data_IF_372914394792
#
_entry.id   IF_372914394792
#
_cell.length_a   1.000
_cell.length_b   1.000
_cell.length_c   1.000
_cell.angle_alpha   90.00
_cell.angle_beta   90.00
_cell.angle_gamma   90.00
#
_symmetry.space_group_name_H-M   'P 1'
#
loop_
_entity.id
_entity.type
_entity.pdbx_description
1 polymer ?
#
# COMPACT_ATOMS: atom_id res chain seq x y z
N UNK A 1 12.72 -70.44 -10.83
CA UNK A 1 12.74 -69.39 -9.93
C UNK A 1 12.92 -68.01 -10.91
N UNK A 2 11.43 -67.26 -9.91
CA UNK A 2 10.98 -65.74 -10.30
C UNK A 2 10.62 -65.65 -11.62
N UNK A 3 9.37 -65.13 -11.66
CA UNK A 3 8.44 -63.51 -11.29
C UNK A 3 9.05 -62.81 -12.66
N UNK A 4 7.75 -62.97 -13.70
CA UNK A 4 6.27 -62.46 -13.63
C UNK A 4 6.49 -60.91 -13.41
N UNK A 5 5.85 -59.91 -14.37
CA UNK A 5 6.15 -58.21 -14.50
C UNK A 5 5.97 -58.39 -16.29
N UNK A 6 4.63 -58.40 -17.19
CA UNK A 6 3.81 -57.55 -16.90
C UNK A 6 3.46 -55.87 -16.90
N UNK A 7 3.88 -54.98 -18.07
CA UNK A 7 3.50 -53.82 -18.65
C UNK A 7 3.56 -53.60 -20.19
N UNK A 8 3.04 -53.54 -20.90
CA UNK A 8 2.09 -52.94 -21.64
C UNK A 8 3.38 -51.54 -21.97
N UNK A 9 3.16 -51.30 -23.22
CA UNK A 9 2.65 -50.54 -24.57
C UNK A 9 3.12 -49.25 -24.78
N UNK A 10 3.40 -48.74 -25.71
CA UNK A 10 3.01 -47.54 -26.39
C UNK A 10 4.05 -46.76 -26.53
N UNK A 11 4.71 -46.31 -27.46
CA UNK A 11 5.03 -45.31 -27.93
C UNK A 11 5.31 -44.40 -27.90
N UNK A 12 6.76 -43.66 -28.31
CA UNK A 12 7.28 -42.76 -28.51
C UNK A 12 6.85 -42.23 -29.48
N UNK A 13 6.30 -40.83 -29.53
CA UNK A 13 6.06 -39.93 -30.31
C UNK A 13 5.56 -38.42 -29.67
N UNK A 14 7.21 -37.79 -29.76
CA UNK A 14 7.36 -36.24 -29.63
C UNK A 14 6.58 -35.29 -30.38
N UNK A 15 5.93 -34.57 -29.25
CA UNK A 15 5.68 -32.96 -29.92
C UNK A 15 6.06 -32.39 -28.15
N UNK A 16 7.16 -31.28 -28.32
CA UNK A 16 7.23 -30.56 -27.08
C UNK A 16 5.80 -29.38 -27.22
N UNK A 17 5.37 -29.94 -25.79
CA UNK A 17 4.71 -29.02 -25.08
C UNK A 17 5.28 -27.97 -24.25
N UNK A 18 5.42 -26.57 -25.14
CA UNK A 18 5.86 -25.16 -24.85
C UNK A 18 4.80 -25.33 -23.27
N UNK A 19 5.35 -24.85 -22.34
CA UNK A 19 4.71 -24.82 -21.12
C UNK A 19 3.78 -23.59 -21.34
N UNK A 20 2.05 -23.60 -21.41
CA UNK A 20 1.65 -22.87 -21.90
C UNK A 20 1.97 -21.40 -20.62
N UNK A 21 1.85 -19.96 -21.09
CA UNK A 21 2.20 -19.23 -20.25
C UNK A 21 0.84 -18.90 -19.96
N UNK A 22 0.70 -19.81 -18.59
CA UNK A 22 -0.78 -19.41 -17.67
C UNK A 22 -0.96 -17.42 -17.40
N UNK A 23 -1.91 -16.92 -18.25
CA UNK A 23 -2.10 -15.97 -17.64
C UNK A 23 -1.71 -14.96 -16.55
N UNK A 24 -0.49 -14.54 -16.62
CA UNK A 24 -0.32 -13.68 -14.93
C UNK A 24 -0.82 -13.09 -14.48
N UNK A 25 -1.80 -13.63 -13.41
CA UNK A 25 -2.92 -12.67 -12.72
C UNK A 25 -1.98 -11.39 -13.21
N UNK A 26 -2.89 -9.95 -13.36
CA UNK A 26 -2.72 -8.81 -13.31
C UNK A 26 -2.14 -8.74 -12.06
N UNK A 27 -0.70 -8.16 -11.94
CA UNK A 27 0.06 -7.90 -11.02
C UNK A 27 -0.68 -6.35 -10.00
N UNK A 28 -1.52 -6.90 -9.25
CA UNK A 28 -1.83 -5.91 -8.70
C UNK A 28 -1.46 -4.22 -8.38
N UNK A 29 -1.26 -3.11 -9.10
CA UNK A 29 -0.10 -2.14 -9.09
C UNK A 29 -0.29 -1.74 -7.50
N UNK A 30 0.83 -1.82 -6.92
CA UNK A 30 0.41 -0.87 -5.37
C UNK A 30 0.63 0.60 -6.19
N UNK A 31 -0.93 1.05 -5.54
CA UNK A 31 -1.43 2.18 -5.78
C UNK A 31 -0.76 3.42 -4.58
N UNK A 32 -0.54 2.49 -3.85
CA UNK A 32 0.12 3.44 -2.51
C UNK A 32 1.38 4.09 -2.80
N UNK A 33 2.00 5.28 -2.41
CA UNK A 33 3.06 5.84 -1.98
C UNK A 33 4.20 4.85 -1.69
N UNK A 34 3.88 4.07 -1.15
CA UNK A 34 5.01 2.87 -1.48
C UNK A 34 5.20 1.81 -2.69
N UNK A 35 4.59 2.62 -3.62
CA UNK A 35 4.70 1.42 -5.23
C UNK A 35 5.58 0.10 -4.95
N UNK A 36 5.15 -0.53 -4.23
CA UNK A 36 5.28 -2.06 -4.11
C UNK A 36 6.66 -2.26 -3.13
N UNK A 37 7.48 -1.01 -2.61
CA UNK A 37 8.46 -1.19 -1.23
C UNK A 37 8.12 -1.39 -0.17
N UNK A 38 8.89 -2.00 0.46
CA UNK A 38 8.48 -2.51 1.94
C UNK A 38 8.77 -0.96 2.74
N UNK A 39 9.97 0.06 2.38
CA UNK A 39 10.07 1.22 2.96
C UNK A 39 10.61 2.21 1.88
N UNK A 40 9.86 3.40 2.30
CA UNK A 40 10.52 4.67 1.50
C UNK A 40 11.93 5.70 2.31
N UNK A 41 12.41 6.53 1.75
CA UNK A 41 13.00 7.68 2.31
C UNK A 41 11.85 8.76 2.48
N UNK A 42 12.15 9.45 4.00
CA UNK A 42 11.20 10.09 4.31
C UNK A 42 11.31 11.33 3.45
N UNK A 43 11.92 12.09 2.84
CA UNK A 43 12.37 12.53 1.54
C UNK A 43 11.13 12.40 0.36
N UNK A 44 11.33 11.13 0.31
CA UNK A 44 10.47 10.74 -0.58
C UNK A 44 9.04 10.67 -0.42
N UNK A 45 8.95 10.01 0.95
CA UNK A 45 7.48 9.99 1.45
C UNK A 45 6.85 11.77 1.79
N UNK A 46 7.29 12.67 2.00
CA UNK A 46 6.94 13.62 2.01
C UNK A 46 6.87 14.89 0.43
N UNK A 47 8.01 14.10 -0.14
CA UNK A 47 7.24 14.90 -2.15
C UNK A 47 6.29 14.39 -2.14
N UNK A 48 5.87 12.95 -2.10
CA UNK A 48 4.60 12.18 -2.73
C UNK A 48 3.37 12.37 -1.65
N UNK A 49 3.54 12.88 -1.10
CA UNK A 49 1.98 13.10 0.20
C UNK A 49 1.92 14.55 -0.61
N UNK A 50 3.09 15.53 -0.40
CA UNK A 50 2.93 17.09 -1.73
C UNK A 50 2.17 16.86 -2.60
N UNK A 51 2.49 16.03 -3.65
CA UNK A 51 2.44 15.69 -5.51
C UNK A 51 0.88 15.00 -5.43
N UNK A 52 0.73 14.06 -4.10
CA UNK A 52 -0.63 12.85 -3.83
C UNK A 52 -1.73 14.20 -4.33
N UNK A 53 -2.93 13.34 -4.91
CA UNK A 53 -4.22 14.12 -4.97
C UNK A 53 -4.48 14.48 -4.04
N UNK A 54 -5.27 15.76 -3.94
CA UNK A 54 -5.37 16.51 -2.84
C UNK A 54 -7.61 16.17 -1.91
N UNK A 55 -7.64 15.04 -2.75
CA UNK A 55 -9.10 14.62 -2.44
C UNK A 55 -9.07 13.65 -1.55
N UNK A 56 -10.17 13.91 -0.24
CA UNK A 56 -9.97 13.16 0.95
C UNK A 56 -11.34 12.07 0.53
N UNK A 57 -10.53 10.80 0.19
CA UNK A 57 -11.87 9.72 0.38
C UNK A 57 -12.94 9.96 1.48
N UNK A 58 -14.11 9.86 0.33
CA UNK A 58 -15.06 9.93 1.20
C UNK A 58 -15.68 10.98 2.25
N UNK A 59 -14.96 12.14 1.49
CA UNK A 59 -15.19 13.54 2.63
C UNK A 59 -16.40 14.86 1.96
N UNK A 60 -17.03 14.02 0.76
CA UNK A 60 -17.87 15.30 -0.04
C UNK A 60 -17.28 16.14 -0.88
N UNK A 61 -15.87 15.92 -1.49
CA UNK A 61 -14.97 16.87 -2.43
C UNK A 61 -14.15 18.01 -1.63
N UNK A 62 -13.78 17.69 0.06
CA UNK A 62 -13.24 18.33 0.63
C UNK A 62 -11.62 18.02 0.55
N UNK A 63 -11.36 18.78 0.20
CA UNK A 63 -9.49 18.69 -0.22
C UNK A 63 -8.69 19.50 0.74
N UNK A 64 -6.99 18.98 0.92
CA UNK A 64 -5.96 19.65 1.40
C UNK A 64 -5.41 20.39 0.72
N UNK A 65 -5.29 21.04 1.26
CA UNK A 65 -4.28 22.36 0.63
C UNK A 65 -2.47 21.61 0.30
N UNK A 66 -2.36 22.53 -0.53
CA UNK A 66 -0.50 22.20 -0.47
C UNK A 66 0.33 22.18 0.74
N UNK A 67 -0.47 23.25 1.52
CA UNK A 67 0.47 23.36 2.56
C UNK A 67 0.05 22.46 3.78
N UNK A 68 -0.92 22.02 3.46
CA UNK A 68 -1.46 20.96 4.58
C UNK A 68 -1.04 20.06 4.29
N UNK A 69 -0.67 19.89 3.06
CA UNK A 69 0.12 18.46 2.37
C UNK A 69 1.80 18.21 2.84
N UNK A 70 2.02 19.92 2.77
CA UNK A 70 3.46 19.68 3.21
C UNK A 70 3.29 19.57 4.44
N UNK A 71 2.59 20.03 5.95
CA UNK A 71 2.39 20.32 6.88
C UNK A 71 2.64 18.57 7.45
N UNK A 72 1.66 17.81 7.11
CA UNK A 72 1.26 16.46 6.90
C UNK A 72 3.31 15.73 6.60
N UNK A 73 3.50 15.90 5.37
CA UNK A 73 4.87 15.18 5.47
C UNK A 73 6.33 15.53 6.32
N UNK A 74 5.84 16.95 6.70
CA UNK A 74 7.23 17.17 8.04
C UNK A 74 6.30 16.60 8.64
N UNK A 75 5.76 16.77 9.51
CA UNK A 75 5.47 15.75 10.53
C UNK A 75 5.45 14.23 10.79
N UNK A 76 5.04 13.63 9.82
CA UNK A 76 5.15 12.27 9.27
C UNK A 76 6.91 12.11 9.79
N UNK A 77 7.90 13.04 9.11
CA UNK A 77 9.43 13.14 9.00
C UNK A 77 9.79 13.63 10.47
N UNK A 78 9.64 13.68 11.55
CA UNK A 78 9.68 14.77 12.29
C UNK A 78 9.42 13.14 13.51
N UNK A 79 7.72 12.29 13.41
CA UNK A 79 7.40 11.49 14.12
C UNK A 79 8.71 9.88 14.06
N UNK A 80 8.45 9.66 12.26
CA UNK A 80 9.12 8.12 11.85
C UNK A 80 10.40 8.36 11.42
N UNK A 81 11.03 9.91 11.62
CA UNK A 81 12.76 9.41 11.22
C UNK A 81 12.87 10.15 10.06
N UNK A 82 14.00 8.96 9.47
CA UNK A 82 14.36 9.05 7.94
C UNK A 82 14.04 8.28 7.17
N UNK A 83 12.85 7.10 7.10
CA UNK A 83 12.05 6.16 6.30
C UNK A 83 10.98 6.44 6.89
N UNK A 84 10.27 6.19 6.43
CA UNK A 84 8.69 5.63 6.46
C UNK A 84 8.22 4.06 6.05
N UNK A 85 8.27 3.16 6.81
CA UNK A 85 7.91 1.91 6.44
C UNK A 85 6.67 1.56 6.30
N UNK A 86 6.23 0.66 5.66
CA UNK A 86 4.67 -0.03 4.83
C UNK A 86 4.23 -0.70 6.04
N UNK A 87 4.95 -1.31 7.60
CA UNK A 87 4.42 -1.33 8.71
C UNK A 87 4.11 -0.82 9.51
N UNK A 88 4.53 0.93 9.21
CA UNK A 88 4.57 1.69 10.51
C UNK A 88 3.00 2.29 9.82
N UNK A 89 2.22 1.94 8.82
CA UNK A 89 1.28 2.36 8.49
C UNK A 89 0.03 2.44 9.83
N UNK A 90 0.24 1.36 10.54
CA UNK A 90 -0.47 1.13 11.47
C UNK A 90 -0.46 2.07 12.57
N UNK A 91 0.54 2.11 13.05
CA UNK A 91 1.54 3.41 13.98
C UNK A 91 0.97 4.69 13.96
N UNK A 92 0.95 5.07 12.35
CA UNK A 92 0.27 6.16 11.71
C UNK A 92 -1.14 6.53 12.40
N UNK A 93 -1.70 5.44 11.85
CA UNK A 93 -3.21 5.63 12.10
C UNK A 93 -3.63 5.28 13.79
N UNK A 94 -2.98 4.38 14.76
CA UNK A 94 -3.16 4.53 15.92
C UNK A 94 -2.72 5.97 16.73
N UNK A 95 -1.28 6.89 16.05
CA UNK A 95 -0.90 7.91 16.84
C UNK A 95 -2.14 8.97 16.33
N UNK A 96 -2.91 8.76 15.13
CA UNK A 96 -3.64 9.91 14.69
C UNK A 96 -4.96 9.41 15.66
N UNK A 97 -5.37 8.12 16.01
CA UNK A 97 -6.80 8.13 16.79
C UNK A 97 -6.35 8.33 18.19
N UNK A 98 -4.71 8.65 18.58
CA UNK A 98 -4.67 8.80 20.44
C UNK A 98 -4.48 10.15 20.21
N UNK A 99 -4.59 10.95 19.20
CA UNK A 99 -4.33 12.62 18.72
C UNK A 99 -6.03 12.43 18.86
N UNK A 100 -6.72 12.20 18.72
CA UNK A 100 -7.98 12.04 18.77
C UNK A 100 -8.62 12.32 19.73
N UNK A 101 -8.22 11.66 20.94
CA UNK A 101 -8.71 11.73 22.22
C UNK A 101 -8.15 12.91 23.20
N UNK A 102 -9.33 13.18 23.51
CA UNK A 102 -9.43 14.38 24.17
C UNK A 102 -9.36 15.69 23.72
N UNK A 103 -9.69 15.74 22.09
CA UNK A 103 -9.93 16.97 21.48
C UNK A 103 -11.48 16.94 21.42
N UNK A 104 -11.79 18.65 20.87
CA UNK A 104 -13.21 19.04 20.49
C UNK A 104 -13.47 18.50 19.11
N UNK A 105 -15.08 18.47 19.11
CA UNK A 105 -15.73 17.73 17.87
C UNK A 105 -14.95 18.22 16.49
N UNK A 106 -14.70 19.36 16.66
CA UNK A 106 -14.18 20.07 15.03
C UNK A 106 -12.75 19.53 14.84
N UNK A 107 -11.87 19.54 16.03
CA UNK A 107 -10.75 18.75 15.77
C UNK A 107 -10.66 17.28 15.43
N UNK A 108 -11.41 16.67 16.30
CA UNK A 108 -11.75 14.89 15.73
C UNK A 108 -12.42 14.78 14.36
N UNK A 109 -12.68 15.56 13.78
CA UNK A 109 -13.41 15.67 12.07
C UNK A 109 -12.37 15.75 11.42
N UNK A 110 -11.08 17.05 11.73
CA UNK A 110 -9.75 17.25 10.89
C UNK A 110 -8.80 16.38 10.99
N UNK A 111 -9.22 15.05 12.35
CA UNK A 111 -8.34 13.92 12.22
C UNK A 111 -8.44 13.28 11.98
N UNK A 112 -9.98 12.67 11.61
CA UNK A 112 -10.84 12.02 10.78
C UNK A 112 -10.40 12.01 9.32
N UNK A 113 -10.64 13.23 8.99
CA UNK A 113 -10.02 13.53 7.48
C UNK A 113 -8.72 13.30 7.48
N UNK A 114 -7.74 13.30 8.08
CA UNK A 114 -6.42 12.88 7.87
C UNK A 114 -6.32 11.64 7.72
N UNK A 115 -6.59 10.69 8.68
CA UNK A 115 -6.71 9.74 8.56
C UNK A 115 -7.89 8.89 7.27
N UNK A 116 -8.35 9.10 6.86
CA UNK A 116 -9.00 8.92 5.36
C UNK A 116 -8.35 9.39 4.55
N UNK A 117 -7.50 10.74 4.42
CA UNK A 117 -6.65 10.96 3.35
C UNK A 117 -5.09 9.83 3.43
N UNK A 118 -4.77 9.49 4.61
CA UNK A 118 -3.63 8.85 4.61
C UNK A 118 -3.76 7.03 4.13
N UNK A 119 -5.51 7.02 4.75
CA UNK A 119 -5.68 5.31 4.07
C UNK A 119 -5.76 4.95 2.79
N UNK A 120 -5.93 6.58 1.57
CA UNK A 120 -5.81 6.41 0.33
C UNK A 120 -4.40 6.45 -0.44
N UNK A 121 -3.22 7.20 0.58
CA UNK A 121 -2.26 7.01 0.33
C UNK A 121 -1.10 5.84 0.52
N UNK A 122 -1.43 5.05 1.76
CA UNK A 122 -0.80 3.96 2.14
C UNK A 122 -1.46 2.73 2.27
N UNK A 123 -2.66 2.90 2.17
CA UNK A 123 -3.32 1.69 1.43
C UNK A 123 -3.02 1.38 0.33
N UNK A 124 -3.12 0.05 -0.02
CA UNK A 124 -2.88 -0.43 -1.59
C UNK A 124 -4.56 -1.06 -2.01
N UNK A 125 -4.98 -0.50 -3.24
CA UNK A 125 -6.06 -0.54 -3.72
C UNK A 125 -5.99 -1.89 -4.86
#
# INVERSE_FOLDING_TARGET
MALLEKKQELSKGGVGGRPGKMPSQPEKKDTSIFGGKAAIPMGEAAWKIRKASPYIPGSGGKMFSENERIEMGQELAKKYGGYLKKAERYRIFNDLEKEKRGKTLAEKLKIDQKIKYFKGLLEEK
#
